data_IF_432144690251
#
_entry.id   IF_432144690251
#
_cell.length_a   1.000
_cell.length_b   1.000
_cell.length_c   1.000
_cell.angle_alpha   90.00
_cell.angle_beta   90.00
_cell.angle_gamma   90.00
#
_symmetry.space_group_name_H-M   'P 1'
#
loop_
_entity.id
_entity.type
_entity.pdbx_description
1 polymer ?
#
# COMPACT_ATOMS: atom_id res chain seq x y z
N UNK A 1 11.65 -10.54 21.49
CA UNK A 1 11.62 -11.35 20.33
C UNK A 1 12.07 -13.09 21.26
N UNK A 2 11.46 -13.88 21.22
CA UNK A 2 11.33 -15.03 22.21
C UNK A 2 12.28 -16.05 22.12
N UNK A 3 12.59 -16.56 22.85
CA UNK A 3 14.32 -17.15 22.21
C UNK A 3 14.14 -18.80 21.45
N UNK A 4 12.70 -19.18 21.40
CA UNK A 4 12.06 -20.18 20.62
C UNK A 4 12.40 -20.26 19.20
N UNK A 5 12.56 -18.54 18.38
CA UNK A 5 12.46 -18.08 17.25
C UNK A 5 13.60 -18.63 16.46
N UNK A 6 15.40 -18.86 17.63
CA UNK A 6 16.54 -18.66 16.65
C UNK A 6 16.53 -20.36 16.12
N UNK A 7 15.93 -21.23 16.94
CA UNK A 7 15.54 -22.81 16.06
C UNK A 7 15.38 -23.05 14.85
N UNK A 8 16.08 -23.04 13.95
CA UNK A 8 15.77 -22.32 12.41
C UNK A 8 14.73 -24.32 12.39
N UNK A 9 14.80 -25.32 12.44
CA UNK A 9 13.89 -26.30 12.61
C UNK A 9 12.32 -26.16 12.88
N UNK A 10 12.30 -25.58 14.64
CA UNK A 10 10.95 -24.93 14.66
C UNK A 10 10.26 -23.72 14.00
N UNK A 11 11.47 -22.88 13.71
CA UNK A 11 10.77 -21.56 13.04
C UNK A 11 10.25 -22.29 11.39
N UNK A 12 11.14 -23.41 10.89
CA UNK A 12 10.73 -23.69 9.85
C UNK A 12 9.45 -24.55 9.71
N UNK A 13 9.07 -25.63 10.73
CA UNK A 13 7.72 -26.13 11.23
C UNK A 13 6.80 -25.34 11.59
N UNK A 14 6.95 -24.21 12.33
CA UNK A 14 5.78 -23.19 12.39
C UNK A 14 5.46 -22.12 11.25
N UNK A 15 6.34 -21.92 10.31
CA UNK A 15 5.84 -21.14 9.00
C UNK A 15 5.17 -22.52 8.09
N UNK A 16 5.68 -23.50 8.58
CA UNK A 16 5.04 -24.41 7.10
C UNK A 16 3.45 -24.70 7.57
N UNK A 17 3.74 -24.96 9.22
CA UNK A 17 2.10 -24.91 10.03
C UNK A 17 1.06 -23.69 9.56
N UNK A 18 1.72 -22.01 9.45
CA UNK A 18 1.13 -20.94 9.11
C UNK A 18 0.69 -21.19 7.84
N UNK A 19 1.60 -21.76 6.66
CA UNK A 19 1.36 -21.58 5.58
C UNK A 19 -0.01 -22.58 5.44
N UNK A 20 -0.12 -23.32 6.16
CA UNK A 20 -1.38 -24.42 6.04
C UNK A 20 -2.83 -23.49 6.50
N UNK A 21 -2.74 -22.91 7.41
CA UNK A 21 -3.59 -22.37 7.80
C UNK A 21 -4.55 -21.92 6.49
N UNK A 22 -5.65 -21.92 6.11
CA UNK A 22 -6.92 -21.58 5.43
C UNK A 22 -7.36 -20.71 6.02
N UNK A 23 -7.20 -19.51 6.00
CA UNK A 23 -8.23 -18.11 6.82
C UNK A 23 -9.44 -18.02 5.80
N UNK A 24 -10.86 -18.35 6.31
CA UNK A 24 -12.23 -17.69 5.68
C UNK A 24 -11.92 -16.89 5.47
N UNK A 25 -12.38 -15.98 4.12
CA UNK A 25 -12.68 -14.65 3.62
C UNK A 25 -14.22 -14.28 4.57
N UNK A 26 -13.88 -13.09 5.67
CA UNK A 26 -14.87 -12.57 6.20
C UNK A 26 -15.72 -11.67 4.96
N UNK A 27 -16.99 -11.49 5.08
CA UNK A 27 -17.34 -10.44 4.35
C UNK A 27 -16.47 -9.25 4.81
N UNK A 28 -16.66 -7.84 3.41
CA UNK A 28 -15.95 -6.94 4.01
C UNK A 28 -16.96 -6.34 4.88
N UNK A 29 -16.16 -5.63 5.87
CA UNK A 29 -17.12 -5.19 7.06
C UNK A 29 -17.14 -3.60 6.40
N UNK A 30 -16.90 -3.11 5.62
CA UNK A 30 -16.79 -1.45 4.63
C UNK A 30 -16.60 -2.00 3.31
N UNK A 31 -17.26 -1.35 2.45
CA UNK A 31 -17.82 -1.42 0.99
C UNK A 31 -16.40 -0.59 0.72
N UNK A 32 -15.57 0.10 1.31
CA UNK A 32 -14.41 1.26 1.15
C UNK A 32 -13.41 0.87 2.25
N UNK A 33 -11.99 1.27 1.67
CA UNK A 33 -10.71 1.63 2.43
C UNK A 33 -10.49 2.80 2.14
N UNK A 34 -9.34 3.35 3.12
CA UNK A 34 -9.11 4.65 3.24
C UNK A 34 -7.27 4.76 3.54
N UNK A 35 -6.85 5.53 2.42
CA UNK A 35 -5.59 5.62 2.64
C UNK A 35 -4.91 6.71 3.45
N UNK A 36 -4.14 7.06 4.23
CA UNK A 36 -3.80 8.35 5.03
C UNK A 36 -2.53 8.66 4.23
N UNK A 37 -2.67 9.84 3.34
CA UNK A 37 -1.77 10.72 2.57
C UNK A 37 -1.26 12.11 3.43
N UNK A 38 -0.03 12.15 2.94
CA UNK A 38 0.58 13.61 3.71
C UNK A 38 1.78 14.10 2.71
N UNK A 39 1.13 15.31 2.15
CA UNK A 39 2.25 16.05 1.09
C UNK A 39 2.46 17.20 1.91
N UNK A 40 3.88 17.55 1.76
CA UNK A 40 4.60 18.23 1.95
C UNK A 40 5.51 19.31 1.10
N UNK A 41 5.22 20.46 0.57
CA UNK A 41 5.50 21.33 -0.02
C UNK A 41 7.17 22.33 0.16
N UNK A 42 8.02 22.76 -0.57
CA UNK A 42 9.15 23.08 -0.55
C UNK A 42 9.08 24.30 0.30
N UNK A 43 7.83 25.17 0.11
CA UNK A 43 7.59 25.88 1.11
C UNK A 43 7.35 25.90 2.73
N UNK A 44 7.51 24.51 3.48
CA UNK A 44 6.38 24.09 4.10
C UNK A 44 5.15 23.80 4.62
N UNK A 45 4.59 24.31 3.52
CA UNK A 45 3.24 24.02 3.24
C UNK A 45 2.72 22.31 3.50
N UNK A 46 2.11 22.00 4.66
CA UNK A 46 1.95 20.23 4.46
C UNK A 46 0.26 20.48 4.23
N UNK A 47 -0.41 19.80 3.61
CA UNK A 47 -1.78 18.95 3.56
C UNK A 47 -1.97 17.60 3.69
N UNK A 48 -2.97 17.43 4.34
CA UNK A 48 -3.35 15.59 4.40
C UNK A 48 -4.49 15.70 3.61
N UNK A 49 -4.58 14.63 3.00
CA UNK A 49 -5.78 13.90 2.45
C UNK A 49 -5.81 12.30 2.48
N UNK A 50 -7.15 12.22 2.57
CA UNK A 50 -7.97 10.72 2.81
C UNK A 50 -8.43 10.10 1.30
N UNK A 51 -7.42 9.57 0.24
CA UNK A 51 -7.79 8.88 -0.36
C UNK A 51 -8.35 7.72 -0.67
N UNK A 52 -9.81 7.79 -1.19
CA UNK A 52 -10.49 6.49 -1.05
C UNK A 52 -9.84 5.39 -2.16
N UNK A 53 -10.05 3.91 -1.52
CA UNK A 53 -9.46 2.63 -1.73
C UNK A 53 -10.74 1.53 -1.61
N UNK A 54 -10.40 0.74 -3.06
CA UNK A 54 -10.93 -0.42 -2.29
C UNK A 54 -11.09 -1.25 -1.14
N UNK A 55 -10.26 -2.17 -1.76
CA UNK A 55 -9.81 -2.81 -0.50
C UNK A 55 -8.78 -2.32 -0.28
N UNK A 56 -7.80 -1.86 1.30
CA UNK A 56 -6.69 -2.14 1.38
C UNK A 56 -5.63 -3.05 0.79
N UNK A 57 -5.96 -4.08 1.27
CA UNK A 57 -5.05 -5.81 1.08
C UNK A 57 -5.16 -5.47 -0.94
N UNK A 58 -5.84 -6.13 -1.60
CA UNK A 58 -5.95 -5.60 -3.04
C UNK A 58 -4.92 -4.64 -3.25
N UNK A 59 -5.40 -3.59 -3.07
CA UNK A 59 -4.51 -2.07 -3.06
C UNK A 59 -2.91 -2.11 -2.97
N UNK A 60 -2.76 -3.05 -1.71
CA UNK A 60 -1.60 -2.65 -0.79
C UNK A 60 -0.88 -3.86 -2.46
N UNK A 61 -1.56 -4.85 -2.59
CA UNK A 61 -0.68 -5.84 -3.64
C UNK A 61 -0.85 -5.43 -4.83
N UNK A 62 -1.61 -4.67 -5.69
CA UNK A 62 -1.66 -3.45 -6.81
C UNK A 62 -0.49 -2.84 -7.11
N UNK A 63 -0.32 -2.05 -6.09
CA UNK A 63 0.77 -0.95 -6.12
C UNK A 63 2.19 -1.89 -6.32
N UNK A 64 2.48 -2.33 -5.73
CA UNK A 64 3.93 -2.97 -6.27
C UNK A 64 4.44 -4.06 -7.69
N UNK A 65 2.59 -4.80 -7.91
CA UNK A 65 2.53 -5.44 -9.30
C UNK A 65 2.71 -4.04 -10.57
N UNK A 66 1.90 -3.08 -10.08
CA UNK A 66 1.69 -1.89 -11.57
C UNK A 66 3.23 -1.16 -11.42
N UNK A 67 3.90 -1.36 -10.68
CA UNK A 67 5.85 -0.71 -10.26
C UNK A 67 6.57 -1.59 -11.08
N UNK A 68 6.32 -3.03 -10.65
CA UNK A 68 6.80 -3.88 -11.14
C UNK A 68 7.27 -4.01 -13.18
N UNK A 69 5.43 -3.93 -13.18
CA UNK A 69 5.19 -3.42 -15.03
C UNK A 69 5.78 -2.31 -15.84
N UNK A 70 5.82 -0.99 -14.60
CA UNK A 70 6.64 0.10 -15.42
C UNK A 70 7.95 -0.07 -15.38
N UNK A 71 8.49 -0.73 -14.05
CA UNK A 71 9.73 -0.75 -14.45
C UNK A 71 10.29 -1.86 -15.60
N UNK A 72 9.21 -3.01 -15.58
CA UNK A 72 9.85 -3.81 -17.31
C UNK A 72 9.78 -3.14 -18.38
N UNK A 73 8.70 -2.13 -18.06
CA UNK A 73 7.95 -1.62 -19.28
C UNK A 73 9.41 -0.24 -19.94
N UNK A 74 10.74 0.20 -18.71
CA UNK A 74 11.35 0.76 -19.20
C UNK A 74 11.21 2.45 -18.64
N UNK A 75 10.14 2.61 -18.02
CA UNK A 75 9.24 3.88 -17.55
C UNK A 75 10.12 4.31 -16.08
N UNK A 76 11.20 3.72 -15.64
CA UNK A 76 11.91 3.70 -14.20
C UNK A 76 13.59 4.65 -15.19
N UNK A 77 14.07 4.78 -13.15
CA UNK A 77 15.39 5.53 -13.53
C UNK A 77 16.18 4.65 -12.53
N UNK A 78 17.44 4.38 -12.54
CA UNK A 78 18.52 3.62 -11.74
C UNK A 78 18.39 4.47 -10.45
N UNK A 79 18.24 3.56 -9.20
CA UNK A 79 18.00 4.63 -7.89
C UNK A 79 17.13 3.85 -6.80
N UNK A 80 17.20 4.12 -5.56
CA UNK A 80 16.10 3.57 -4.68
C UNK A 80 15.01 4.84 -4.63
N UNK A 81 14.22 4.83 -4.78
CA UNK A 81 12.93 5.85 -4.84
C UNK A 81 12.18 5.61 -4.32
N UNK A 82 11.31 6.13 -3.28
CA UNK A 82 9.30 5.63 -2.87
C UNK A 82 8.91 5.88 -4.23
N UNK A 83 7.76 5.19 -4.18
CA UNK A 83 6.78 4.82 -5.45
C UNK A 83 6.48 6.60 -5.85
N UNK A 84 6.00 7.13 -5.16
CA UNK A 84 5.18 8.87 -5.72
C UNK A 84 6.65 9.62 -6.37
N UNK A 85 7.50 9.56 -5.55
CA UNK A 85 9.10 9.81 -6.37
C UNK A 85 9.40 9.67 -7.48
N UNK A 86 9.27 8.15 -8.05
CA UNK A 86 9.83 7.22 -9.14
C UNK A 86 8.87 7.90 -10.14
N UNK A 87 7.57 7.60 -10.15
CA UNK A 87 6.07 7.18 -10.84
C UNK A 87 4.73 8.48 -10.77
N UNK A 88 5.03 9.38 -9.72
CA UNK A 88 4.15 10.37 -9.38
C UNK A 88 3.38 9.98 -8.28
N UNK A 89 1.90 11.02 -8.19
CA UNK A 89 0.85 10.57 -7.72
C UNK A 89 0.17 10.05 -8.17
N UNK A 90 -0.17 9.81 -9.62
CA UNK A 90 -1.10 9.43 -10.34
C UNK A 90 -0.65 7.64 -10.56
N UNK A 91 0.39 7.07 -9.86
CA UNK A 91 0.16 5.98 -9.52
C UNK A 91 -0.72 5.13 -8.53
N UNK A 92 -0.60 6.00 -7.79
CA UNK A 92 -1.87 5.73 -6.37
C UNK A 92 -3.57 5.58 -7.50
N UNK A 93 -3.90 6.30 -8.47
CA UNK A 93 -5.19 6.18 -9.64
C UNK A 93 -4.94 5.19 -10.20
N UNK A 94 -3.94 5.18 -10.69
CA UNK A 94 -3.88 3.63 -11.59
C UNK A 94 -4.09 2.49 -10.68
N UNK A 95 -3.51 2.45 -9.66
CA UNK A 95 -4.14 1.62 -8.53
C UNK A 95 -5.57 1.09 -8.07
N UNK A 96 -6.49 2.16 -8.44
CA UNK A 96 -7.62 2.66 -8.14
C UNK A 96 -8.05 2.75 -6.70
N UNK A 97 -6.72 3.92 -6.47
CA UNK A 97 -7.20 5.07 -5.36
C UNK A 97 -8.18 6.29 -5.96
N UNK A 98 -8.51 6.78 -5.50
CA UNK A 98 -9.25 7.85 -5.93
C UNK A 98 -8.61 9.47 -4.81
N UNK A 99 -8.62 10.46 -5.48
CA UNK A 99 -8.43 11.74 -4.09
C UNK A 99 -9.58 12.64 -4.55
N UNK A 100 -10.05 12.11 -3.26
CA UNK A 100 -11.71 13.65 -3.07
C UNK A 100 -11.41 14.72 -2.71
N UNK A 101 -11.93 15.58 -3.01
CA UNK A 101 -11.63 17.26 -2.81
C UNK A 101 -12.00 17.30 -1.71
N UNK A 102 -11.59 17.88 -0.37
CA UNK A 102 -12.15 18.08 0.87
C UNK A 102 -13.38 18.33 0.96
N UNK A 103 -13.72 18.26 1.78
CA UNK A 103 -15.76 18.26 1.83
C UNK A 103 -15.89 20.31 1.97
N UNK A 104 -16.80 20.45 1.57
CA UNK A 104 -17.04 22.01 1.68
C UNK A 104 -17.43 22.52 3.05
N UNK A 105 -16.94 23.83 3.10
CA UNK A 105 -17.13 24.26 4.44
C UNK A 105 -18.28 25.15 4.45
N UNK A 106 -18.76 24.56 5.69
CA UNK A 106 -20.11 24.45 6.12
C UNK A 106 -19.79 26.12 6.51
N UNK A 107 -20.14 27.03 5.70
CA UNK A 107 -20.52 28.56 6.56
C UNK A 107 -21.47 28.49 7.39
#
# INVERSE_FOLDING_TARGET
>A
MSTLMRWERLRSFTTRHLARVRVRAKERPRDHSWGHAVVTWADGETREGWPRLGDAQEYTGAVPAEIARRLLAGEGRPGAYTPAALFGPTLAESCGAEYLPPPPVRR
#
